data_IF_404515721146
#
_entry.id   IF_404515721146
#
_cell.length_a   1.000
_cell.length_b   1.000
_cell.length_c   1.000
_cell.angle_alpha   90.00
_cell.angle_beta   90.00
_cell.angle_gamma   90.00
#
_symmetry.space_group_name_H-M   'P 1'
#
loop_
_entity.id
_entity.type
_entity.pdbx_description
1 polymer ?
#
# COMPACT_ATOMS: atom_id res chain seq x y z
N UNK A 1 6.96 -12.82 -16.07
CA UNK A 1 6.51 -12.57 -15.09
C UNK A 1 5.92 -11.47 -14.56
N UNK A 2 4.66 -10.97 -13.81
CA UNK A 2 4.33 -10.20 -13.15
C UNK A 2 4.80 -9.33 -12.04
N UNK A 3 4.41 -8.45 -11.77
CA UNK A 3 5.00 -8.14 -10.35
C UNK A 3 4.41 -8.79 -9.13
N UNK A 4 3.18 -9.23 -9.24
CA UNK A 4 2.16 -9.78 -8.60
C UNK A 4 2.00 -11.26 -8.97
N UNK A 5 1.96 -12.33 -7.85
CA UNK A 5 1.75 -13.78 -8.14
C UNK A 5 0.76 -13.70 -7.17
N UNK A 6 -0.45 -15.08 -7.44
CA UNK A 6 -1.51 -15.41 -6.62
C UNK A 6 -1.27 -15.52 -4.71
N UNK A 7 0.08 -16.08 -4.77
CA UNK A 7 0.70 -16.48 -3.47
C UNK A 7 0.72 -15.14 -2.91
N UNK A 8 0.72 -13.85 -3.72
CA UNK A 8 0.61 -12.71 -2.37
C UNK A 8 -0.88 -11.71 -2.60
N UNK A 9 -1.62 -13.07 -2.28
CA UNK A 9 -3.17 -12.60 -2.44
C UNK A 9 -3.32 -13.10 -1.13
N UNK A 10 -4.44 -13.22 -0.04
CA UNK A 10 -5.41 -14.18 0.76
C UNK A 10 -6.39 -13.69 0.75
N UNK A 11 -7.50 -14.30 1.40
CA UNK A 11 -9.28 -13.89 1.39
C UNK A 11 -9.04 -13.59 2.77
N UNK A 12 -9.85 -12.05 3.15
CA UNK A 12 -10.13 -11.57 4.33
C UNK A 12 -11.64 -12.84 4.59
N UNK A 13 -12.22 -12.33 5.84
CA UNK A 13 -13.13 -13.11 6.44
C UNK A 13 -14.74 -12.90 5.62
N UNK A 14 -14.42 -11.65 5.08
CA UNK A 14 -15.70 -11.18 4.19
C UNK A 14 -15.59 -11.15 3.05
N UNK A 15 -15.67 -12.26 2.73
CA UNK A 15 -14.91 -12.87 1.01
C UNK A 15 -14.52 -11.68 0.14
N UNK A 16 -13.59 -10.80 0.95
CA UNK A 16 -12.75 -9.92 -0.01
C UNK A 16 -11.38 -10.63 -0.20
N UNK A 17 -11.06 -10.09 -1.33
CA UNK A 17 -9.49 -10.64 -1.38
C UNK A 17 -8.69 -9.48 -1.38
N UNK A 18 -7.03 -9.11 -0.84
CA UNK A 18 -6.43 -8.60 -0.52
C UNK A 18 -5.03 -9.05 -0.26
N UNK A 19 -4.01 -8.28 -0.83
CA UNK A 19 -2.86 -8.41 -0.28
C UNK A 19 -2.04 -8.22 0.73
N UNK A 20 -1.19 -9.50 0.75
CA UNK A 20 -0.49 -9.59 1.94
C UNK A 20 0.77 -8.76 2.01
N UNK A 21 1.25 -9.05 3.36
CA UNK A 21 2.51 -7.95 3.66
C UNK A 21 3.72 -7.99 2.35
N UNK A 22 3.72 -9.20 1.60
CA UNK A 22 5.02 -9.22 0.12
C UNK A 22 4.33 -8.62 -0.87
N UNK A 23 3.03 -8.95 -1.32
CA UNK A 23 2.42 -7.95 -2.18
C UNK A 23 2.38 -6.90 -2.04
N UNK A 24 2.21 -6.13 -0.84
CA UNK A 24 1.62 -4.80 -0.08
C UNK A 24 3.20 -4.08 -0.85
N UNK A 25 4.22 -4.90 -0.32
CA UNK A 25 5.63 -4.08 -0.77
C UNK A 25 6.24 -4.40 -2.12
N UNK A 26 5.61 -5.06 -2.65
CA UNK A 26 5.65 -5.13 -4.49
C UNK A 26 4.96 -4.04 -5.12
N UNK A 27 4.13 -4.07 -4.71
CA UNK A 27 3.04 -3.25 -5.67
C UNK A 27 2.92 -1.89 -5.31
N UNK A 28 3.11 -1.32 -3.69
CA UNK A 28 2.99 -0.11 -3.77
C UNK A 28 4.15 0.78 -4.52
N UNK A 29 5.51 0.63 -4.46
CA UNK A 29 6.73 1.21 -4.99
C UNK A 29 5.92 1.34 -6.21
N UNK A 30 6.03 0.47 -7.09
CA UNK A 30 5.35 0.30 -8.31
C UNK A 30 4.44 1.10 -9.17
N UNK A 31 3.51 1.47 -8.00
CA UNK A 31 2.03 1.80 -8.18
C UNK A 31 2.60 3.21 -8.06
N UNK A 32 3.83 3.54 -7.27
CA UNK A 32 3.93 4.94 -7.04
C UNK A 32 4.93 5.62 -8.46
N UNK A 33 5.27 5.13 -8.95
CA UNK A 33 6.23 5.50 -9.25
C UNK A 33 5.91 5.97 -10.92
N UNK A 34 4.14 5.28 -11.40
CA UNK A 34 3.36 5.55 -12.14
C UNK A 34 2.48 6.58 -11.57
N UNK A 35 2.31 6.90 -10.22
CA UNK A 35 1.20 8.06 -9.55
C UNK A 35 2.45 9.23 -9.48
N UNK A 36 3.55 9.04 -9.58
CA UNK A 36 4.46 10.68 -9.32
C UNK A 36 4.19 11.98 -9.99
N UNK A 37 3.47 11.83 -11.12
CA UNK A 37 2.72 12.80 -11.39
C UNK A 37 1.88 13.45 -10.82
N UNK A 38 0.92 12.91 -9.92
CA UNK A 38 0.16 13.99 -8.94
C UNK A 38 0.37 13.17 -7.70
N UNK A 39 1.60 12.22 -7.00
CA UNK A 39 1.51 12.60 -5.75
C UNK A 39 3.20 12.50 -5.75
N UNK A 40 3.91 13.46 -5.43
CA UNK A 40 5.26 13.66 -5.31
C UNK A 40 5.73 12.87 -3.97
N UNK A 41 6.91 12.39 -3.63
CA UNK A 41 7.38 12.18 -2.65
C UNK A 41 7.17 12.71 -1.57
N UNK A 42 7.42 13.99 -1.68
CA UNK A 42 7.07 14.68 0.07
C UNK A 42 6.19 14.44 0.29
N UNK A 43 4.69 14.46 -0.63
CA UNK A 43 3.58 14.97 -0.24
C UNK A 43 3.56 13.64 0.45
N UNK A 44 3.50 12.55 -0.05
CA UNK A 44 3.27 11.07 -0.27
C UNK A 44 4.24 11.21 1.50
N UNK A 45 5.32 11.41 1.67
CA UNK A 45 6.04 11.15 3.12
C UNK A 45 5.24 11.81 4.23
N UNK A 46 5.25 13.23 3.76
CA UNK A 46 3.96 13.82 4.97
C UNK A 46 2.43 13.45 5.25
N UNK A 47 1.83 12.87 4.18
CA UNK A 47 0.42 12.21 4.41
C UNK A 47 0.88 10.94 5.09
N UNK A 48 1.91 9.94 4.96
CA UNK A 48 2.71 9.08 5.92
C UNK A 48 2.48 8.80 7.28
N UNK A 49 3.33 10.19 7.09
CA UNK A 49 3.58 10.75 8.94
C UNK A 49 1.88 11.11 9.44
N UNK A 50 1.24 12.00 8.77
CA UNK A 50 0.13 12.11 9.27
C UNK A 50 -1.19 10.68 9.47
N UNK A 51 -1.19 9.75 8.54
CA UNK A 51 -1.60 9.18 8.73
C UNK A 51 -1.25 7.85 10.16
N UNK A 52 0.12 8.09 9.72
CA UNK A 52 1.02 7.13 11.10
C UNK A 52 0.86 7.94 12.55
N UNK A 53 0.28 8.96 12.82
CA UNK A 53 0.26 10.42 13.91
C UNK A 53 -1.37 9.91 14.24
N UNK A 54 -2.56 9.93 12.98
CA UNK A 54 -3.96 9.72 13.58
C UNK A 54 -4.14 7.80 13.71
N UNK A 55 -3.28 7.38 13.58
CA UNK A 55 -3.13 5.10 14.15
C UNK A 55 -3.25 5.49 15.62
N UNK A 56 -2.04 6.44 15.92
CA UNK A 56 -1.51 6.55 17.04
C UNK A 56 -2.56 6.84 18.11
N UNK A 57 -3.41 7.55 17.52
CA UNK A 57 -4.46 8.39 18.70
C UNK A 57 -5.47 8.19 18.62
N UNK A 58 -6.34 6.29 17.80
CA UNK A 58 -7.48 5.67 17.55
C UNK A 58 -6.81 4.77 18.35
N UNK A 59 -5.94 4.62 19.65
CA UNK A 59 -6.17 3.27 20.84
C UNK A 59 -6.37 4.07 21.79
#
# INVERSE_FOLDING_TARGET
DGLLSPNHFYENKEHGCRLDKQGRSAFFPAWYDEAEQWLQAPIRDSLALMLGSLRQYRY
#
